data_IF_159753559975
#
_entry.id   IF_159753559975
#
_cell.length_a   1.000
_cell.length_b   1.000
_cell.length_c   1.000
_cell.angle_alpha   90.00
_cell.angle_beta   90.00
_cell.angle_gamma   90.00
#
_symmetry.space_group_name_H-M   'P 1'
#
loop_
_entity.id
_entity.type
_entity.pdbx_description
1 polymer ?
#
# COMPACT_ATOMS: atom_id res chain seq x y z
N UNK A 1 -14.92 -21.14 49.19
CA UNK A 1 -14.90 -20.80 47.58
C UNK A 1 -14.81 -19.71 47.21
N UNK A 2 -15.44 -18.42 47.57
CA UNK A 2 -15.44 -16.98 46.84
C UNK A 2 -13.88 -16.61 46.87
N UNK A 3 -12.86 -16.75 47.98
CA UNK A 3 -11.83 -16.29 47.86
C UNK A 3 -10.78 -16.69 46.42
N UNK A 4 -10.70 -18.01 46.29
CA UNK A 4 -9.94 -18.61 44.67
C UNK A 4 -10.48 -18.16 43.73
N UNK A 5 -12.07 -18.12 43.90
CA UNK A 5 -11.95 -17.11 42.33
C UNK A 5 -12.34 -15.69 42.63
N UNK A 6 -11.83 -15.07 43.48
CA UNK A 6 -11.16 -13.70 43.37
C UNK A 6 -9.59 -13.63 43.01
N UNK A 7 -9.33 -14.32 43.59
CA UNK A 7 -8.17 -14.71 43.15
C UNK A 7 -7.23 -15.12 41.76
N UNK A 8 -8.31 -16.04 41.28
CA UNK A 8 -8.17 -16.37 39.88
C UNK A 8 -8.79 -15.08 38.74
N UNK A 9 -9.82 -14.23 39.25
CA UNK A 9 -9.99 -13.27 38.34
C UNK A 9 -9.34 -12.48 38.59
N UNK A 10 -8.33 -11.92 39.65
CA UNK A 10 -7.30 -11.11 39.79
C UNK A 10 -5.88 -11.39 39.24
N UNK A 11 -5.67 -12.60 38.90
CA UNK A 11 -4.76 -13.19 38.46
C UNK A 11 -4.69 -12.81 36.72
N UNK A 12 -6.13 -12.37 36.50
CA UNK A 12 -6.61 -12.45 34.63
C UNK A 12 -6.15 -11.27 34.30
N UNK A 13 -6.43 -9.77 35.04
CA UNK A 13 -6.43 -8.35 34.35
C UNK A 13 -4.83 -8.72 34.81
N UNK A 14 -3.74 -8.62 34.05
CA UNK A 14 -2.47 -7.86 33.44
C UNK A 14 -2.36 -6.81 33.97
N UNK A 15 -1.83 -5.94 34.80
CA UNK A 15 -1.90 -4.39 34.66
C UNK A 15 -1.33 -3.62 33.86
N UNK A 16 -0.90 -4.16 32.85
CA UNK A 16 -0.05 -3.19 31.42
C UNK A 16 -1.69 -3.71 30.11
N UNK A 17 -1.55 -4.78 30.14
CA UNK A 17 -2.51 -5.31 28.98
C UNK A 17 -3.79 -4.53 28.64
N UNK A 18 -4.48 -3.93 29.65
CA UNK A 18 -5.79 -3.68 29.37
C UNK A 18 -5.51 -1.50 29.17
N UNK A 19 -4.22 -0.96 29.40
CA UNK A 19 -3.80 0.06 29.21
C UNK A 19 -2.92 0.36 27.87
N UNK A 20 -2.65 -0.95 27.60
CA UNK A 20 -1.64 -1.08 26.40
C UNK A 20 -2.59 -0.87 24.98
N UNK A 21 -4.21 -1.94 25.64
CA UNK A 21 -4.86 -1.98 24.37
C UNK A 21 -5.94 -0.91 24.08
N UNK A 22 -6.26 -0.46 25.01
CA UNK A 22 -6.72 1.25 25.31
C UNK A 22 -5.98 2.32 24.54
N UNK A 23 -5.00 2.37 24.94
CA UNK A 23 -3.86 2.73 24.09
C UNK A 23 -3.64 2.81 22.31
N UNK A 24 -3.90 1.52 22.20
CA UNK A 24 -3.44 1.07 20.81
C UNK A 24 -5.26 1.26 19.57
N UNK A 25 -6.19 1.36 20.67
CA UNK A 25 -7.24 0.97 20.18
C UNK A 25 -7.72 2.79 19.83
N UNK A 26 -7.15 4.04 20.56
CA UNK A 26 -7.33 5.28 20.53
C UNK A 26 -5.99 6.40 19.41
N UNK A 27 -5.18 5.08 19.12
CA UNK A 27 -4.58 5.57 17.99
C UNK A 27 -5.49 5.14 16.24
N UNK A 28 -6.29 4.67 16.75
CA UNK A 28 -7.20 4.30 15.45
C UNK A 28 -8.08 5.08 14.81
N UNK A 29 -8.75 5.94 15.55
CA UNK A 29 -9.29 7.34 15.28
C UNK A 29 -8.45 8.27 14.33
N UNK A 30 -6.87 8.57 14.43
CA UNK A 30 -6.07 9.59 13.97
C UNK A 30 -5.71 8.80 12.62
N UNK A 31 -5.79 7.94 12.44
CA UNK A 31 -4.89 6.92 10.98
C UNK A 31 -5.77 7.24 9.60
N UNK A 32 -6.39 8.09 9.60
CA UNK A 32 -7.82 8.09 9.00
C UNK A 32 -6.70 9.57 7.39
N UNK A 33 -5.48 9.23 7.02
CA UNK A 33 -5.25 10.10 6.49
C UNK A 33 -5.07 9.21 4.94
N UNK A 34 -5.84 8.50 4.45
CA UNK A 34 -5.76 7.77 3.44
C UNK A 34 -6.56 8.40 2.15
N UNK A 35 -5.77 8.14 0.66
CA UNK A 35 -6.64 9.11 -0.28
C UNK A 35 -8.17 8.19 -0.44
N UNK A 36 -9.01 8.41 -0.71
CA UNK A 36 -10.48 8.40 -0.87
C UNK A 36 -10.55 8.46 -2.04
N UNK A 37 -11.87 7.58 -2.41
CA UNK A 37 -12.11 7.51 -3.82
C UNK A 37 -10.63 7.41 -4.93
N UNK A 38 -9.55 6.58 -4.66
CA UNK A 38 -8.93 5.62 -5.58
C UNK A 38 -8.82 4.33 -5.53
N UNK A 39 -8.31 4.26 -6.83
CA UNK A 39 -7.90 2.76 -6.81
C UNK A 39 -6.38 2.58 -6.05
N UNK A 40 -6.75 1.99 -4.96
CA UNK A 40 -4.98 1.82 -3.93
C UNK A 40 -4.79 0.31 -3.75
N UNK A 41 -3.60 0.48 -4.72
CA UNK A 41 -2.39 -0.45 -5.26
C UNK A 41 -2.78 -1.91 -4.00
N UNK A 42 -3.09 -1.42 -2.53
CA UNK A 42 -2.92 -3.01 -1.58
C UNK A 42 -4.32 -3.36 -1.65
N UNK A 43 -5.42 -2.69 -2.38
CA UNK A 43 -6.80 -3.41 -2.81
C UNK A 43 -7.02 -3.67 -3.94
N UNK A 44 -5.94 -3.90 -4.96
CA UNK A 44 -6.20 -4.36 -6.02
C UNK A 44 -5.85 -6.13 -6.01
N UNK A 45 -6.79 -6.31 -6.90
CA UNK A 45 -7.05 -7.94 -6.67
C UNK A 45 -8.30 -8.29 -5.70
N UNK A 46 -8.58 -7.47 -4.51
CA UNK A 46 -9.89 -7.80 -4.20
C UNK A 46 -11.22 -7.48 -4.37
N UNK A 47 -12.23 -7.66 -4.15
CA UNK A 47 -13.48 -8.11 -4.74
C UNK A 47 -14.15 -6.54 -4.65
N UNK A 48 -14.53 -6.36 -6.29
CA UNK A 48 -14.79 -5.15 -6.70
C UNK A 48 -16.14 -4.06 -5.97
N UNK A 49 -16.85 -5.07 -5.06
CA UNK A 49 -17.98 -4.23 -4.42
C UNK A 49 -17.15 -3.84 -2.82
N UNK A 50 -15.82 -4.68 -2.42
CA UNK A 50 -15.38 -4.36 -1.28
C UNK A 50 -14.72 -2.95 -1.92
N UNK A 51 -13.84 -3.09 -2.85
CA UNK A 51 -13.19 -1.42 -3.45
C UNK A 51 -13.97 -0.71 -3.02
N UNK A 52 -15.23 -0.71 -3.92
CA UNK A 52 -16.47 0.16 -4.39
C UNK A 52 -16.77 0.84 -3.03
N UNK A 53 -17.45 -0.06 -2.11
CA UNK A 53 -17.55 0.40 -0.66
C UNK A 53 -16.40 0.93 -0.14
N UNK A 54 -15.06 0.37 -0.04
CA UNK A 54 -13.87 1.54 0.09
C UNK A 54 -13.38 2.95 -0.39
N UNK A 55 -13.65 2.70 -1.24
CA UNK A 55 -13.72 4.33 -2.41
C UNK A 55 -14.68 5.68 -2.03
N UNK A 56 -15.81 4.99 -2.05
CA UNK A 56 -17.69 5.52 -1.63
C UNK A 56 -17.61 5.98 -0.06
N UNK A 57 -16.81 5.23 1.12
CA UNK A 57 -17.03 5.94 2.12
C UNK A 57 -17.48 5.07 3.19
N UNK A 58 -18.71 4.02 2.30
CA UNK A 58 -19.13 3.23 3.76
C UNK A 58 -18.82 3.14 4.45
N UNK A 59 -18.74 2.68 5.63
CA UNK A 59 -18.81 2.68 6.98
C UNK A 59 -18.42 1.00 7.27
N UNK A 60 -17.46 1.09 8.09
CA UNK A 60 -16.57 -0.80 7.59
C UNK A 60 -17.68 -1.37 8.68
N UNK A 61 -17.62 -2.41 8.77
CA UNK A 61 -18.55 -3.56 9.88
C UNK A 61 -17.50 -2.78 11.32
N UNK A 62 -18.21 -2.94 12.16
CA UNK A 62 -17.34 -2.84 13.53
C UNK A 62 -16.78 -3.61 13.97
N UNK A 63 -15.80 -4.38 13.00
CA UNK A 63 -15.02 -5.42 13.46
C UNK A 63 -13.54 -4.19 13.36
N UNK A 64 -14.12 -3.22 14.04
CA UNK A 64 -12.93 -2.45 14.10
C UNK A 64 -11.19 -2.93 14.57
N UNK A 65 -10.36 -2.59 13.71
CA UNK A 65 -8.82 -3.10 14.50
C UNK A 65 -9.18 -3.15 15.80
N UNK A 66 -8.82 -4.47 16.02
CA UNK A 66 -8.68 -4.67 17.42
C UNK A 66 -7.34 -4.41 18.37
N UNK A 67 -7.02 -4.02 19.35
CA UNK A 67 -5.29 -3.92 19.64
C UNK A 67 -4.45 -5.05 19.28
N UNK A 68 -5.14 -6.57 18.97
CA UNK A 68 -3.96 -7.32 18.45
C UNK A 68 -3.64 -6.65 17.59
N UNK A 69 -4.62 -6.82 16.60
CA UNK A 69 -4.28 -6.39 15.30
C UNK A 69 -3.68 -5.33 14.66
N UNK A 70 -3.83 -4.40 15.68
CA UNK A 70 -2.99 -3.09 15.57
C UNK A 70 -1.45 -3.63 15.82
N UNK A 71 -1.40 -4.07 16.67
CA UNK A 71 0.49 -4.86 17.06
C UNK A 71 0.81 -5.57 16.05
N UNK A 72 -0.41 -6.54 15.12
CA UNK A 72 0.31 -7.26 13.87
C UNK A 72 0.67 -6.12 12.97
N UNK A 73 -0.10 -4.74 12.44
CA UNK A 73 0.17 -3.78 11.71
C UNK A 73 1.57 -3.24 11.90
N UNK A 74 1.83 -2.75 13.30
CA UNK A 74 2.77 -2.15 13.96
C UNK A 74 4.24 -3.18 13.65
N UNK A 75 4.23 -4.48 13.92
CA UNK A 75 5.15 -5.60 13.25
C UNK A 75 5.57 -5.25 11.75
N UNK A 76 4.58 -5.58 11.25
CA UNK A 76 4.75 -5.44 9.91
C UNK A 76 5.45 -4.14 9.37
N UNK A 77 4.95 -3.13 10.02
CA UNK A 77 5.60 -1.52 9.10
C UNK A 77 7.19 -1.61 10.36
N UNK A 78 7.42 -2.34 11.21
CA UNK A 78 8.64 -2.22 11.51
C UNK A 78 9.93 -3.25 11.12
N UNK A 79 8.97 -4.31 10.12
CA UNK A 79 9.46 -5.35 9.60
C UNK A 79 10.16 -4.28 8.31
N UNK A 80 9.58 -3.49 7.78
CA UNK A 80 9.61 -2.43 6.51
C UNK A 80 11.08 -1.55 6.65
N UNK A 81 10.07 -0.55 7.76
CA UNK A 81 11.49 0.07 7.95
C UNK A 81 13.03 -0.24 8.33
N UNK A 82 13.18 -1.59 8.84
CA UNK A 82 14.72 -2.70 9.33
C UNK A 82 15.00 -2.76 8.01
N UNK A 83 14.02 -3.31 7.05
CA UNK A 83 15.00 -4.14 5.85
C UNK A 83 15.17 -2.95 4.69
N UNK A 84 13.92 -2.14 4.98
CA UNK A 84 14.75 -0.76 4.01
C UNK A 84 15.41 -0.04 4.33
N UNK A 85 15.98 0.08 6.10
CA UNK A 85 17.46 0.76 6.60
C UNK A 85 18.45 -0.41 6.50
N UNK A 86 18.35 -1.76 6.15
CA UNK A 86 19.48 -2.30 5.75
C UNK A 86 19.76 -2.07 4.32
N UNK A 87 18.84 -2.15 3.27
CA UNK A 87 18.89 -2.01 2.17
C UNK A 87 19.48 -0.55 1.34
N UNK A 88 19.49 0.36 2.54
CA UNK A 88 20.04 1.68 2.65
C UNK A 88 21.28 1.75 2.87
N UNK A 89 22.03 1.12 3.99
CA UNK A 89 23.08 1.04 4.52
C UNK A 89 23.75 0.56 3.26
N UNK A 90 23.51 -0.43 2.39
CA UNK A 90 24.23 -1.23 1.33
C UNK A 90 24.47 -0.67 -0.20
N UNK A 91 23.60 0.69 0.49
CA UNK A 91 23.33 1.37 -1.25
C UNK A 91 22.16 1.01 -2.24
N UNK A 92 21.59 0.12 -2.18
CA UNK A 92 20.80 -0.55 -2.39
C UNK A 92 19.25 0.73 -2.89
N UNK A 93 18.88 1.25 -1.58
CA UNK A 93 17.60 1.49 -1.51
C UNK A 93 17.86 3.15 -2.16
N UNK A 94 17.27 3.31 -3.02
CA UNK A 94 17.87 4.66 -3.50
C UNK A 94 16.66 5.53 -3.00
N UNK A 95 15.17 5.10 -2.81
CA UNK A 95 14.42 5.84 -2.24
C UNK A 95 13.36 4.78 -1.76
N UNK A 96 13.13 4.93 0.19
CA UNK A 96 11.41 4.22 0.22
C UNK A 96 10.43 5.32 -0.05
N UNK A 97 9.36 4.12 0.57
CA UNK A 97 7.57 5.40 0.28
C UNK A 97 7.67 6.16 -1.29
N UNK A 98 7.98 4.86 -2.37
CA UNK A 98 7.78 6.27 -3.93
C UNK A 98 6.25 6.43 -3.71
N UNK A 99 6.17 7.49 -4.05
CA UNK A 99 4.46 7.38 -4.42
C UNK A 99 4.14 7.58 -5.85
N UNK A 100 2.60 6.73 -5.93
CA UNK A 100 2.30 6.96 -7.06
C UNK A 100 1.35 7.17 -7.37
N UNK A 101 0.81 7.63 -8.88
CA UNK A 101 -0.39 8.88 -9.14
C UNK A 101 -0.28 8.07 -10.68
N UNK A 102 -1.28 8.01 -10.76
CA UNK A 102 -1.91 7.22 -12.26
C UNK A 102 -3.50 7.76 -12.86
N UNK A 103 -3.69 9.16 -13.26
CA UNK A 103 -4.98 9.90 -13.50
C UNK A 103 -6.06 8.97 -14.45
N UNK A 104 -5.73 8.14 -15.29
CA UNK A 104 -6.59 7.42 -16.21
C UNK A 104 -7.21 6.21 -15.66
N UNK A 105 -6.74 5.57 -14.84
CA UNK A 105 -7.05 4.78 -13.93
C UNK A 105 -7.34 5.25 -12.33
N UNK A 106 -7.20 6.43 -11.93
CA UNK A 106 -7.80 6.80 -10.80
C UNK A 106 -6.72 5.98 -9.75
N UNK A 107 -5.52 5.62 -9.85
CA UNK A 107 -4.64 4.92 -9.01
C UNK A 107 -3.68 6.25 -8.19
N UNK A 108 -3.74 5.67 -6.76
CA UNK A 108 -2.89 6.70 -6.04
C UNK A 108 -2.42 5.39 -4.54
N UNK A 109 -1.41 5.94 -4.68
CA UNK A 109 -0.70 4.83 -3.28
C UNK A 109 0.56 5.03 -3.35
N UNK A 110 2.15 4.56 -2.19
CA UNK A 110 3.16 3.83 -1.91
C UNK A 110 3.87 3.01 -2.04
N UNK A 111 4.77 2.48 -3.12
CA UNK A 111 5.38 1.39 -3.43
C UNK A 111 6.61 1.94 -2.11
N UNK A 112 6.75 0.45 -1.84
CA UNK A 112 8.15 -0.19 -0.47
C UNK A 112 9.38 0.63 -0.42
N UNK A 113 9.67 0.84 -2.29
CA UNK A 113 10.65 1.10 -2.41
C UNK A 113 11.21 1.56 -3.81
N UNK A 114 12.13 2.29 -4.09
CA UNK A 114 12.79 1.83 -5.47
C UNK A 114 14.04 1.62 -5.20
N UNK A 115 15.08 0.38 -5.89
CA UNK A 115 16.24 -0.42 -5.94
C UNK A 115 16.82 -0.48 -7.26
N UNK A 116 18.14 0.19 -6.59
CA UNK A 116 19.41 -0.41 -7.66
C UNK A 116 19.40 -1.55 -7.83
N UNK A 117 19.45 -2.35 -9.18
CA UNK A 117 20.01 -4.06 -9.16
C UNK A 117 20.67 -3.92 -10.17
N UNK A 118 21.54 -3.23 -10.06
CA UNK A 118 22.75 -2.62 -11.49
C UNK A 118 22.66 -0.92 -11.35
N UNK A 119 23.98 -0.77 -11.76
CA UNK A 119 24.53 0.67 -12.30
C UNK A 119 23.56 1.78 -13.29
N UNK A 120 22.55 0.73 -13.65
CA UNK A 120 21.68 0.91 -14.77
C UNK A 120 20.34 0.80 -14.75
N UNK A 121 20.57 -0.25 -14.16
CA UNK A 121 18.90 -0.93 -13.73
C UNK A 121 18.62 -0.78 -12.65
N UNK A 122 17.16 -0.15 -12.56
CA UNK A 122 16.35 0.10 -11.57
C UNK A 122 15.41 -1.08 -11.11
N UNK A 123 14.67 -1.05 -10.37
CA UNK A 123 13.51 -2.25 -9.80
C UNK A 123 12.47 -1.46 -8.33
N UNK A 124 11.21 -1.71 -8.58
CA UNK A 124 10.39 -1.35 -7.99
C UNK A 124 10.56 -2.27 -6.57
N UNK A 125 10.68 -2.27 -4.92
CA UNK A 125 10.26 -2.73 -4.11
C UNK A 125 9.47 -3.22 -3.01
N UNK A 126 8.73 -4.11 -3.41
CA UNK A 126 7.93 -4.89 -2.42
C UNK A 126 7.97 -5.64 -1.48
N UNK A 127 7.97 -5.09 0.17
CA UNK A 127 8.07 -5.95 1.11
C UNK A 127 6.76 -6.58 1.51
N UNK A 128 7.01 -7.99 2.34
CA UNK A 128 5.56 -8.35 2.87
C UNK A 128 5.85 -9.46 4.04
N UNK A 129 5.52 -9.39 4.99
CA UNK A 129 5.65 -10.08 6.03
C UNK A 129 5.14 -10.88 6.08
N UNK A 130 4.80 -12.55 6.49
CA UNK A 130 4.16 -13.59 6.15
C UNK A 130 4.66 -14.13 7.67
N UNK A 131 3.36 -15.58 8.00
CA UNK A 131 3.72 -16.47 8.84
C UNK A 131 4.36 -17.56 8.46
N UNK A 132 5.16 -18.05 9.20
CA UNK A 132 5.64 -19.70 9.08
C UNK A 132 4.61 -20.25 7.84
N UNK A 133 3.68 -20.65 8.28
CA UNK A 133 2.76 -21.33 7.16
C UNK A 133 2.84 -20.99 5.57
N UNK A 134 2.43 -19.78 5.48
CA UNK A 134 2.42 -18.94 4.37
C UNK A 134 3.66 -18.99 3.51
N UNK A 135 4.56 -18.88 4.53
CA UNK A 135 6.02 -18.88 3.88
C UNK A 135 6.99 -20.24 3.55
N UNK A 136 6.65 -20.65 4.21
CA UNK A 136 7.00 -22.29 3.88
C UNK A 136 6.21 -23.12 2.21
N UNK A 137 4.94 -22.09 2.20
CA UNK A 137 4.37 -22.94 0.47
C UNK A 137 4.66 -21.97 -0.01
N UNK A 138 4.98 -20.33 -0.11
CA UNK A 138 5.53 -19.82 -0.99
C UNK A 138 6.55 -20.63 -1.64
N UNK A 139 6.66 -21.17 -2.80
CA UNK A 139 7.38 -20.84 -3.82
C UNK A 139 7.00 -19.86 -5.13
N UNK A 140 6.72 -19.07 -5.16
CA UNK A 140 6.64 -18.20 -6.52
C UNK A 140 5.59 -16.62 -5.55
N UNK A 141 5.53 -15.25 -5.66
CA UNK A 141 4.89 -14.37 -5.84
C UNK A 141 3.40 -14.38 -5.69
N UNK A 142 2.78 -14.50 -4.69
CA UNK A 142 1.19 -14.48 -4.56
C UNK A 142 0.67 -13.30 -5.66
N UNK A 143 -0.32 -14.07 -6.53
CA UNK A 143 -0.67 -13.29 -7.34
C UNK A 143 -1.36 -11.99 -7.02
N UNK A 144 -1.66 -11.64 -6.14
CA UNK A 144 -2.42 -10.79 -5.11
C UNK A 144 -1.32 -9.66 -5.41
N UNK A 145 -0.10 -9.84 -4.76
CA UNK A 145 0.84 -8.99 -4.21
C UNK A 145 1.77 -8.70 -6.21
N UNK A 146 1.32 -9.61 -6.75
CA UNK A 146 1.68 -9.49 -8.55
C UNK A 146 1.11 -8.39 -9.10
N UNK A 147 0.05 -8.37 -8.65
CA UNK A 147 -1.34 -7.44 -9.69
C UNK A 147 -0.52 -6.01 -8.98
N UNK A 148 -0.38 -5.78 -7.25
CA UNK A 148 -0.53 -4.51 -6.84
C UNK A 148 1.34 -4.46 -7.58
N UNK A 149 2.65 -4.87 -7.24
CA UNK A 149 3.56 -4.94 -8.13
C UNK A 149 3.75 -4.14 -9.20
N UNK A 150 2.77 -4.97 -10.17
CA UNK A 150 3.26 -4.69 -11.47
C UNK A 150 2.03 -3.07 -11.55
N UNK A 151 1.40 -2.83 -10.94
CA UNK A 151 0.35 -1.68 -10.98
C UNK A 151 1.49 -0.67 -10.65
N UNK A 152 2.26 -1.08 -9.71
CA UNK A 152 3.21 0.10 -9.16
C UNK A 152 4.42 0.57 -10.60
N UNK A 153 5.00 -0.89 -10.96
CA UNK A 153 5.43 -0.76 -12.45
C UNK A 153 5.13 -0.07 -13.59
N UNK A 154 3.77 0.00 -13.87
CA UNK A 154 3.28 0.56 -14.47
C UNK A 154 3.04 2.63 -14.24
N UNK A 155 2.71 2.38 -13.06
CA UNK A 155 2.39 4.23 -12.60
C UNK A 155 4.02 4.65 -12.89
N UNK A 156 4.91 3.92 -11.69
CA UNK A 156 6.24 4.74 -12.48
C UNK A 156 6.75 4.69 -13.66
N UNK A 157 6.68 3.74 -14.55
CA UNK A 157 7.44 3.78 -15.93
C UNK A 157 6.39 5.01 -16.56
N UNK A 158 5.37 5.08 -16.34
CA UNK A 158 4.48 6.09 -17.09
C UNK A 158 4.69 7.23 -16.42
N UNK A 159 5.19 7.65 -15.49
CA UNK A 159 5.80 8.94 -14.65
C UNK A 159 7.22 9.44 -15.41
N UNK A 160 8.13 8.46 -15.60
CA UNK A 160 9.55 8.40 -16.01
C UNK A 160 9.23 8.65 -17.57
N UNK A 161 8.14 8.25 -18.51
CA UNK A 161 8.20 8.55 -19.67
C UNK A 161 7.49 10.00 -20.11
N UNK A 162 6.58 10.42 -19.09
CA UNK A 162 5.96 11.80 -19.34
C UNK A 162 7.72 12.54 -18.93
N UNK A 163 8.18 12.57 -17.91
CA UNK A 163 9.38 13.36 -17.49
C UNK A 163 10.12 13.70 -18.79
N UNK A 164 10.63 12.00 -19.26
CA UNK A 164 11.48 12.56 -20.49
C UNK A 164 11.42 12.56 -21.77
N UNK A 165 9.45 12.69 -21.72
CA UNK A 165 9.26 13.71 -22.73
C UNK A 165 9.17 15.18 -22.78
N UNK A 166 8.84 15.26 -21.40
CA UNK A 166 8.77 17.33 -21.21
C UNK A 166 9.76 17.89 -20.76
N UNK A 167 10.49 17.59 -20.39
CA UNK A 167 12.33 17.65 -19.87
C UNK A 167 13.17 17.00 -20.63
N UNK A 168 14.10 17.85 -21.08
CA UNK A 168 15.27 17.96 -21.77
C UNK A 168 16.57 17.09 -20.87
N UNK A 169 16.44 17.92 -19.35
CA UNK A 169 17.33 17.62 -18.30
C UNK A 169 16.87 18.37 -16.78
N UNK A 170 17.69 17.33 -16.22
CA UNK A 170 17.11 17.75 -14.40
C UNK A 170 16.73 19.18 -14.36
N UNK A 171 18.01 20.13 -14.82
CA UNK A 171 18.00 21.82 -14.61
C UNK A 171 16.34 22.18 -14.77
N UNK A 172 15.78 21.56 -16.44
CA UNK A 172 14.16 22.14 -16.51
C UNK A 172 13.79 21.93 -15.51
N UNK A 173 13.31 20.29 -14.99
CA UNK A 173 12.42 19.50 -14.09
C UNK A 173 12.66 20.72 -12.54
N UNK A 174 14.32 21.01 -12.06
CA UNK A 174 14.38 22.05 -11.24
C UNK A 174 13.33 23.39 -11.29
N UNK A 175 13.57 23.80 -12.85
CA UNK A 175 13.33 25.37 -13.02
C UNK A 175 11.64 25.31 -12.71
N UNK A 176 10.84 23.94 -13.17
CA UNK A 176 9.54 23.53 -12.78
C UNK A 176 8.71 23.14 -11.62
N UNK A 177 9.81 23.27 -10.76
CA UNK A 177 9.26 22.53 -9.08
C UNK A 177 8.22 23.14 -8.54
N UNK A 178 7.99 24.95 -8.66
CA UNK A 178 7.14 25.10 -7.89
C UNK A 178 5.43 24.67 -8.83
N UNK A 179 5.90 24.79 -10.00
CA UNK A 179 4.92 24.43 -10.58
C UNK A 179 4.53 22.21 -10.28
N UNK A 180 5.17 21.97 -10.29
CA UNK A 180 4.98 20.20 -9.77
C UNK A 180 4.66 19.87 -8.19
N UNK A 181 4.92 21.25 -7.16
CA UNK A 181 5.16 20.63 -6.31
C UNK A 181 2.87 21.58 -6.05
N UNK A 182 3.16 22.47 -6.72
CA UNK A 182 1.24 22.93 -6.87
C UNK A 182 0.33 21.49 -7.55
N UNK A 183 1.09 20.94 -8.51
CA UNK A 183 -0.10 20.07 -9.28
C UNK A 183 -0.06 18.70 -7.84
N UNK A 184 1.07 18.73 -7.50
CA UNK A 184 1.22 17.52 -6.28
C UNK A 184 0.34 17.56 -4.97
N UNK A 185 0.48 19.12 -4.60
CA UNK A 185 -0.67 19.15 -3.51
C UNK A 185 -2.19 18.90 -3.74
N UNK A 186 -2.39 19.25 -5.42
CA UNK A 186 -4.24 18.85 -5.45
C UNK A 186 -4.45 17.37 -4.61
N UNK A 187 -3.45 16.11 -4.77
CA UNK A 187 -3.96 14.68 -4.79
C UNK A 187 -4.00 14.48 -3.28
N UNK A 188 -3.41 15.75 -2.14
CA UNK A 188 -3.16 15.68 -0.96
C UNK A 188 -3.67 16.40 -0.15
N UNK A 189 -5.12 17.15 -1.09
CA UNK A 189 -6.14 18.00 -0.12
C UNK A 189 -6.88 16.89 0.57
N UNK A 190 -7.46 15.61 0.66
CA UNK A 190 -7.80 14.55 1.50
C UNK A 190 -7.01 14.69 3.31
N UNK A 191 -5.98 15.14 3.62
CA UNK A 191 -5.06 15.08 4.38
C UNK A 191 -5.32 15.96 5.55
N UNK A 192 -5.56 15.75 6.86
CA UNK A 192 -5.98 16.60 7.80
C UNK A 192 -4.93 16.62 9.14
N UNK A 193 -4.67 17.62 10.22
CA UNK A 193 -4.13 17.72 11.38
C UNK A 193 -4.41 16.69 12.13
N UNK A 194 -2.81 16.27 12.33
CA UNK A 194 -2.30 14.79 13.31
C UNK A 194 -1.87 15.64 14.33
N UNK A 195 -1.32 14.65 15.33
CA UNK A 195 -0.64 15.01 16.33
C UNK A 195 0.40 15.82 16.49
N UNK A 196 1.14 15.48 15.59
CA UNK A 196 2.99 15.57 15.24
C UNK A 196 3.08 17.19 14.16
N UNK A 197 1.96 16.74 13.30
CA UNK A 197 2.23 17.31 11.92
C UNK A 197 1.31 18.03 11.54
N UNK A 198 1.19 19.52 11.29
CA UNK A 198 -0.36 20.07 10.37
C UNK A 198 -0.56 18.99 9.11
N UNK A 199 -1.81 19.96 8.64
CA UNK A 199 -1.87 19.23 7.32
C UNK A 199 -1.22 19.89 6.18
N UNK A 200 -0.72 20.89 6.42
CA UNK A 200 0.41 21.58 5.25
C UNK A 200 1.80 21.12 5.71
N UNK A 201 1.96 20.59 6.55
CA UNK A 201 3.22 20.12 6.79
C UNK A 201 3.33 18.57 6.06
N UNK A 202 2.39 17.44 5.97
CA UNK A 202 2.22 16.65 5.76
C UNK A 202 1.76 16.15 4.05
N UNK A 203 1.14 17.82 3.37
CA UNK A 203 1.15 18.21 2.27
C UNK A 203 2.41 18.18 1.56
N UNK A 204 3.32 19.26 2.35
CA UNK A 204 4.48 19.47 1.70
C UNK A 204 5.39 17.77 1.55
N UNK A 205 5.79 17.28 2.62
CA UNK A 205 6.44 16.17 2.46
C UNK A 205 6.09 15.77 1.63
N UNK A 206 4.53 14.87 1.25
CA UNK A 206 4.25 14.14 -0.07
C UNK A 206 4.68 14.94 -1.32
N UNK A 207 5.10 16.44 -1.30
CA UNK A 207 5.28 16.75 -2.74
C UNK A 207 6.43 16.59 -2.60
N UNK A 208 7.25 16.91 -1.94
CA UNK A 208 8.72 16.71 -1.62
C UNK A 208 9.53 15.59 -2.22
N UNK A 209 8.47 13.99 -1.71
CA UNK A 209 8.98 12.83 -2.19
C UNK A 209 8.73 12.48 -3.59
N UNK A 210 7.12 13.04 -4.22
CA UNK A 210 6.67 13.15 -5.47
C UNK A 210 8.25 13.68 -5.99
N UNK A 211 8.62 14.82 -5.90
CA UNK A 211 9.89 15.42 -6.89
C UNK A 211 11.32 15.11 -6.64
N UNK A 212 11.08 14.71 -5.21
CA UNK A 212 12.80 13.70 -5.29
C UNK A 212 12.47 12.79 -6.03
N UNK A 213 11.48 12.24 -6.29
CA UNK A 213 11.05 10.46 -7.18
C UNK A 213 11.05 11.23 -8.75
N UNK A 214 10.80 12.20 -9.06
CA UNK A 214 10.76 12.56 -10.81
C UNK A 214 12.39 12.95 -11.06
N UNK A 215 13.41 13.29 -9.87
CA UNK A 215 14.58 13.66 -10.22
C UNK A 215 15.31 12.72 -10.22
N UNK A 216 14.96 11.12 -9.97
CA UNK A 216 15.25 10.41 -9.51
C UNK A 216 15.23 9.28 -10.61
N UNK A 217 13.99 9.31 -11.58
CA UNK A 217 13.44 9.09 -13.04
C UNK A 217 14.15 9.83 -14.13
N UNK A 218 14.16 10.66 -13.92
CA UNK A 218 15.12 12.03 -14.77
C UNK A 218 16.46 11.32 -15.21
N UNK A 219 16.94 11.13 -14.23
CA UNK A 219 18.39 10.40 -13.92
C UNK A 219 18.32 8.85 -14.07
N UNK A 220 17.10 8.14 -14.79
CA UNK A 220 17.05 6.82 -15.03
C UNK A 220 16.90 6.59 -16.39
N UNK A 221 17.70 6.58 -17.50
CA UNK A 221 17.80 6.13 -19.11
C UNK A 221 17.11 4.85 -19.44
N UNK A 222 17.23 4.09 -18.23
CA UNK A 222 16.43 2.67 -18.34
C UNK A 222 15.08 2.65 -18.63
N UNK A 223 14.47 1.43 -18.97
CA UNK A 223 12.55 1.87 -18.22
C UNK A 223 12.87 0.70 -17.07
N UNK A 224 11.68 1.20 -16.44
CA UNK A 224 11.86 0.40 -14.83
C UNK A 224 10.92 -1.00 -15.12
N UNK A 225 10.79 -1.81 -15.35
CA UNK A 225 10.40 -2.43 -15.72
C UNK A 225 10.72 -4.24 -15.02
N UNK A 226 11.00 -3.99 -13.35
CA UNK A 226 10.74 -5.15 -12.74
C UNK A 226 10.14 -4.54 -11.32
N UNK A 227 9.62 -5.64 -10.51
CA UNK A 227 9.60 -5.82 -9.23
C UNK A 227 10.07 -6.54 -8.60
N UNK A 228 10.50 -6.45 -7.57
CA UNK A 228 11.51 -7.15 -6.50
C UNK A 228 10.22 -7.38 -5.11
N UNK A 229 9.87 -8.52 -5.07
CA UNK A 229 9.15 -8.96 -3.86
C UNK A 229 9.91 -9.62 -2.45
N UNK A 230 10.10 -8.89 -1.45
CA UNK A 230 11.01 -9.30 -0.91
C UNK A 230 10.08 -9.90 0.53
N UNK A 231 10.06 -11.32 0.40
CA UNK A 231 9.57 -11.79 2.05
C UNK A 231 10.13 -12.18 3.05
N UNK A 232 9.69 -11.75 4.48
CA UNK A 232 10.07 -12.29 5.76
C UNK A 232 9.15 -13.16 6.37
N UNK A 233 9.77 -14.55 7.24
CA UNK A 233 9.04 -14.84 7.90
C UNK A 233 8.82 -14.11 8.85
N UNK A 234 7.70 -13.59 9.78
CA UNK A 234 7.84 -13.10 10.54
C UNK A 234 7.89 -13.78 11.98
N UNK A 235 8.10 -15.06 11.69
CA UNK A 235 7.96 -16.08 13.14
C UNK A 235 9.99 -16.51 13.21
N UNK A 236 10.93 -16.57 12.27
CA UNK A 236 11.92 -16.36 12.45
C UNK A 236 12.68 -15.87 11.33
N UNK A 237 12.52 -14.90 10.94
CA UNK A 237 13.18 -13.47 10.09
C UNK A 237 13.65 -14.11 8.48
N UNK A 238 13.13 -15.24 8.13
CA UNK A 238 14.09 -16.12 6.89
C UNK A 238 13.60 -15.09 5.63
N UNK A 239 14.43 -14.86 5.12
CA UNK A 239 14.08 -14.14 3.51
C UNK A 239 13.07 -14.90 2.42
N UNK A 240 12.94 -15.11 1.39
CA UNK A 240 12.78 -14.94 0.17
C UNK A 240 12.62 -14.00 -0.49
N UNK A 241 13.55 -14.25 -1.86
CA UNK A 241 13.45 -13.36 -2.98
C UNK A 241 12.45 -13.99 -4.25
N UNK A 242 11.29 -12.75 -4.77
CA UNK A 242 11.16 -12.97 -5.95
C UNK A 242 11.18 -11.93 -7.00
N UNK A 243 11.54 -12.07 -8.41
CA UNK A 243 11.36 -10.74 -9.38
C UNK A 243 10.67 -10.90 -10.36
N UNK A 244 9.89 -10.03 -10.82
CA UNK A 244 9.22 -10.29 -11.47
C UNK A 244 8.88 -9.37 -12.83
N UNK A 245 9.56 -9.19 -13.88
CA UNK A 245 9.26 -8.53 -15.06
C UNK A 245 7.90 -7.93 -15.58
N UNK A 246 7.46 -6.65 -16.11
CA UNK A 246 5.97 -6.55 -16.94
C UNK A 246 6.61 -6.98 -18.30
N UNK A 247 7.52 -7.37 -18.73
CA UNK A 247 7.78 -7.42 -20.04
C UNK A 247 7.31 -8.83 -20.53
N UNK A 248 6.90 -9.69 -19.21
CA UNK A 248 6.90 -11.40 -19.93
C UNK A 248 5.77 -11.68 -19.82
N UNK A 249 4.91 -11.69 -20.62
CA UNK A 249 3.79 -12.25 -21.40
C UNK A 249 2.64 -12.42 -20.62
N UNK A 250 2.65 -13.52 -18.96
CA UNK A 250 1.90 -13.45 -18.48
C UNK A 250 1.74 -12.07 -17.25
N UNK A 251 2.78 -11.25 -17.43
CA UNK A 251 2.66 -9.88 -16.49
C UNK A 251 1.92 -8.93 -17.16
N UNK A 252 2.37 -8.78 -18.42
CA UNK A 252 0.97 -7.72 -19.31
C UNK A 252 -0.07 -8.44 -19.02
N UNK A 253 -0.98 -10.06 -19.01
CA UNK A 253 -2.05 -10.66 -18.84
C UNK A 253 -2.81 -10.20 -17.88
N UNK A 254 -1.83 -10.18 -16.33
CA UNK A 254 -2.49 -9.56 -15.04
C UNK A 254 -2.49 -8.11 -14.97
N UNK A 255 -1.75 -7.49 -15.45
CA UNK A 255 -1.62 -5.96 -15.52
C UNK A 255 -2.90 -5.74 -16.65
N UNK A 256 -3.14 -6.17 -17.62
CA UNK A 256 -4.03 -5.55 -18.19
C UNK A 256 -5.25 -5.73 -17.86
N UNK A 257 -5.68 -6.82 -17.05
CA UNK A 257 -6.75 -7.16 -16.21
C UNK A 257 -7.26 -6.45 -15.12
N UNK A 258 -5.53 -6.18 -14.09
CA UNK A 258 -5.99 -4.82 -12.72
C UNK A 258 -6.07 -3.85 -13.58
N UNK A 259 -6.28 -3.11 -14.49
CA UNK A 259 -6.36 -1.79 -15.58
C UNK A 259 -7.53 -1.63 -15.98
N UNK A 260 -8.46 -2.90 -16.27
CA UNK A 260 -9.76 -3.34 -16.73
C UNK A 260 -10.58 -2.96 -15.35
N UNK A 261 -10.03 -4.02 -14.48
CA UNK A 261 -10.51 -3.98 -12.61
C UNK A 261 -10.58 -2.64 -12.14
N UNK A 262 -9.64 -1.97 -12.61
CA UNK A 262 -9.62 -0.59 -11.86
C UNK A 262 -10.41 0.75 -12.90
N UNK A 263 -11.07 0.24 -14.45
CA UNK A 263 -11.57 1.36 -15.55
C UNK A 263 -13.08 0.75 -14.97
N UNK A 264 -13.42 -0.72 -14.62
CA UNK A 264 -14.81 -1.11 -14.25
C UNK A 264 -14.90 -0.61 -13.04
N UNK A 265 -14.75 -0.32 -11.73
CA UNK A 265 -14.70 0.14 -10.63
C UNK A 265 -15.13 1.55 -11.09
N UNK A 266 -13.61 2.41 -11.53
CA UNK A 266 -14.18 3.70 -11.86
C UNK A 266 -15.57 3.90 -12.75
N UNK A 267 -16.09 3.04 -13.61
CA UNK A 267 -17.37 3.37 -14.10
C UNK A 267 -18.45 2.99 -13.32
N UNK A 268 -18.44 1.80 -12.23
CA UNK A 268 -19.29 1.59 -10.61
C UNK A 268 -19.62 2.92 -9.95
N UNK A 269 -18.12 3.57 -9.59
CA UNK A 269 -18.56 4.89 -8.75
C UNK A 269 -19.02 5.94 -9.15
N UNK A 270 -18.79 6.60 -11.07
CA UNK A 270 -18.83 7.04 -11.68
C UNK A 270 -21.01 6.84 -11.64
N UNK A 271 -21.42 6.40 -12.03
CA UNK A 271 -22.81 5.94 -12.03
C UNK A 271 -22.99 5.71 -10.74
N UNK A 272 -22.55 5.77 -9.38
CA UNK A 272 -23.08 5.18 -8.27
C UNK A 272 -24.29 4.40 -8.03
N UNK A 273 -23.29 3.14 -8.76
CA UNK A 273 -23.64 1.62 -8.64
C UNK A 273 -23.23 0.80 -8.28
N UNK A 274 -23.55 -0.04 -7.37
CA UNK A 274 -22.95 -1.03 -6.74
C UNK A 274 -22.08 -2.60 -8.08
N UNK A 275 -21.45 -2.71 -7.93
CA UNK A 275 -20.78 -3.67 -8.35
C UNK A 275 -21.06 -5.10 -7.58
N UNK A 276 -21.68 -5.80 -8.77
CA UNK A 276 -21.76 -7.42 -8.42
C UNK A 276 -21.43 -8.21 -7.23
N UNK A 277 -21.58 -8.88 -6.40
CA UNK A 277 -21.13 -9.70 -5.18
C UNK A 277 -20.14 -11.16 -5.91
N UNK A 278 -18.96 -10.89 -5.50
CA UNK A 278 -17.86 -11.60 -6.31
C UNK A 278 -18.01 -12.67 -5.67
N UNK A 279 -18.67 -13.51 -4.48
CA UNK A 279 -19.29 -14.83 -4.31
C UNK A 279 -20.54 -14.67 -4.25
N UNK A 280 -21.61 -16.10 -4.31
CA UNK A 280 -22.87 -16.20 -4.25
C UNK A 280 -23.14 -16.77 -2.57
N UNK A 281 -22.46 -17.11 -1.93
CA UNK A 281 -22.59 -17.14 -0.27
C UNK A 281 -21.34 -16.15 0.37
N UNK A 282 -22.16 -15.78 1.47
CA UNK A 282 -21.82 -15.16 2.70
C UNK A 282 -19.99 -16.00 3.18
N UNK A 283 -20.21 -17.05 3.76
CA UNK A 283 -19.48 -17.58 4.06
C UNK A 283 -18.30 -18.15 3.25
N UNK A 284 -17.86 -17.64 2.13
CA UNK A 284 -17.04 -17.61 1.57
C UNK A 284 -15.61 -16.87 1.90
N UNK A 285 -14.53 -17.93 1.73
CA UNK A 285 -13.65 -17.18 2.34
C UNK A 285 -12.77 -15.17 2.54
N UNK A 286 -13.15 -15.08 0.94
CA UNK A 286 -13.30 -13.47 0.48
C UNK A 286 -14.44 -12.65 1.42
N UNK A 287 -15.48 -13.16 1.50
CA UNK A 287 -16.68 -12.76 2.08
C UNK A 287 -16.26 -12.58 4.10
N UNK A 288 -15.79 -14.02 4.02
CA UNK A 288 -15.75 -14.11 5.68
C UNK A 288 -14.95 -12.85 6.45
N UNK A 289 -13.61 -12.27 5.56
CA UNK A 289 -13.11 -11.39 6.22
C UNK A 289 -12.82 -9.84 5.66
N UNK A 290 -14.24 -9.91 5.16
CA UNK A 290 -14.22 -8.73 4.33
C UNK A 290 -14.89 -7.62 5.39
N UNK A 291 -14.34 -6.19 5.33
CA UNK A 291 -15.02 -5.04 6.31
C UNK A 291 -16.05 -4.54 6.10
N UNK A 292 -16.65 -5.08 4.80
CA UNK A 292 -18.41 -4.33 4.29
C UNK A 292 -18.97 -5.99 4.44
N UNK A 293 -18.55 -7.08 4.85
CA UNK A 293 -19.78 -8.01 4.67
C UNK A 293 -21.20 -7.75 5.25
N UNK A 294 -21.28 -7.16 6.20
CA UNK A 294 -22.59 -6.75 6.55
C UNK A 294 -23.13 -5.86 5.41
N UNK A 295 -22.79 -4.81 4.99
CA UNK A 295 -23.46 -4.02 4.04
C UNK A 295 -23.67 -4.53 2.77
N UNK A 296 -22.46 -5.40 2.47
CA UNK A 296 -22.83 -6.33 0.97
C UNK A 296 -23.93 -6.91 1.40
N UNK A 297 -24.54 -7.94 2.26
CA UNK A 297 -25.57 -9.09 2.71
C UNK A 297 -26.92 -8.68 3.36
N UNK A 298 -26.89 -7.07 3.26
CA UNK A 298 -28.25 -6.75 4.07
C UNK A 298 -29.20 -6.37 2.29
#
# INVERSE_FOLDING_TARGET
>A
MALKSLFNAMKREGYIIKDLDLYLLSLNEEDNDRAINVNAPSQIGKCLRQRYYARTQTTRDSNAIDARTRRIFDNGTKTHERLQHYLAEQGMLLMDEIPVINDSYIIQGHTDGLIAVSKLEKAILEIKSINSNGFSQLKDAKEEHKQQGLSYVYCVEERRKFLHQHYDSLEDLEADREFLMKTYAKYYQHLKDGRKHTREEKIQFQCELHFKMDCILMQTPVPITKVVFLYENKDNQELKEYCISSREAKSQDILSTVLEDCDTLNEYVAKGKLPPRCSSTKSSMDCRFCPYAIECWN
#
